data_IF_171990204197
#
_entry.id   IF_171990204197
#
_cell.length_a   1.000
_cell.length_b   1.000
_cell.length_c   1.000
_cell.angle_alpha   90.00
_cell.angle_beta   90.00
_cell.angle_gamma   90.00
#
_symmetry.space_group_name_H-M   'P 1'
#
loop_
_entity.id
_entity.type
_entity.pdbx_description
1 polymer ?
#
# COMPACT_ATOMS: atom_id res chain seq x y z
N UNK A 1 -37.74 -10.55 -23.02
CA UNK A 1 -36.77 -10.71 -23.18
C UNK A 1 -36.05 -9.99 -21.97
N UNK A 2 -35.11 -10.63 -21.10
CA UNK A 2 -34.19 -9.82 -19.94
C UNK A 2 -33.58 -8.83 -20.73
N UNK A 3 -33.64 -7.41 -21.21
CA UNK A 3 -32.49 -6.80 -21.10
C UNK A 3 -30.89 -7.11 -20.59
N UNK A 4 -30.13 -7.41 -21.19
CA UNK A 4 -29.03 -7.45 -20.30
C UNK A 4 -28.71 -5.83 -19.61
N UNK A 5 -28.43 -5.84 -18.55
CA UNK A 5 -28.41 -4.56 -17.76
C UNK A 5 -27.07 -3.65 -17.44
N UNK A 6 -26.19 -3.53 -18.03
CA UNK A 6 -24.48 -3.42 -17.79
C UNK A 6 -24.30 -2.53 -16.24
N UNK A 7 -25.19 -2.06 -15.96
CA UNK A 7 -25.30 -1.80 -14.44
C UNK A 7 -25.61 -2.74 -13.28
N UNK A 8 -26.10 -3.61 -13.74
CA UNK A 8 -26.21 -4.47 -12.26
C UNK A 8 -25.18 -5.09 -12.02
N UNK A 9 -23.86 -4.66 -11.55
CA UNK A 9 -23.40 -4.86 -10.34
C UNK A 9 -23.96 -4.78 -9.34
N UNK A 10 -24.01 -6.03 -8.04
CA UNK A 10 -24.68 -5.79 -6.86
C UNK A 10 -23.96 -5.19 -6.47
N UNK A 11 -24.73 -4.25 -5.81
CA UNK A 11 -23.98 -3.12 -4.55
C UNK A 11 -23.60 -3.87 -3.77
N UNK A 12 -24.52 -4.78 -2.92
CA UNK A 12 -23.24 -5.83 -1.92
C UNK A 12 -22.27 -6.34 -2.25
N UNK A 13 -21.94 -6.43 -3.58
CA UNK A 13 -20.68 -7.61 -4.04
C UNK A 13 -19.76 -5.52 -3.93
N UNK A 14 -20.25 -4.98 -4.80
CA UNK A 14 -19.38 -3.91 -5.03
C UNK A 14 -19.04 -3.48 -3.43
N UNK A 15 -19.57 -3.22 -2.41
CA UNK A 15 -19.36 -2.63 -1.20
C UNK A 15 -18.54 -3.79 -0.73
N UNK A 16 -18.73 -5.22 -0.42
CA UNK A 16 -17.82 -6.34 0.09
C UNK A 16 -16.45 -5.90 -0.55
N UNK A 17 -16.04 -5.91 -2.00
CA UNK A 17 -15.02 -5.89 -2.55
C UNK A 17 -14.21 -4.51 -2.15
N UNK A 18 -15.20 -3.20 -2.37
CA UNK A 18 -14.31 -2.01 -1.57
C UNK A 18 -13.97 -2.12 -0.49
N UNK A 19 -14.34 -3.13 0.81
CA UNK A 19 -14.11 -3.23 1.80
C UNK A 19 -12.87 -3.50 1.92
N UNK A 20 -12.96 -5.19 1.26
CA UNK A 20 -11.90 -5.74 0.94
C UNK A 20 -10.79 -5.17 0.44
N UNK A 21 -10.67 -4.78 -0.49
CA UNK A 21 -9.57 -4.40 -1.23
C UNK A 21 -8.93 -3.08 -0.52
N UNK A 22 -9.68 -2.01 0.74
CA UNK A 22 -9.31 -1.20 1.03
C UNK A 22 -8.89 -1.67 2.28
N UNK A 23 -9.01 -2.67 3.25
CA UNK A 23 -8.63 -3.52 3.96
C UNK A 23 -6.99 -4.22 3.73
N UNK A 24 -7.04 -4.80 2.80
CA UNK A 24 -5.79 -5.17 2.33
C UNK A 24 -4.87 -4.62 2.16
N UNK A 25 -5.19 -2.79 1.49
CA UNK A 25 -4.22 -1.93 1.12
C UNK A 25 -3.96 -1.17 2.55
N UNK A 26 -4.39 -1.09 3.67
CA UNK A 26 -4.37 -0.67 4.91
C UNK A 26 -3.35 -1.94 5.79
N UNK A 27 -3.37 -3.51 5.65
CA UNK A 27 -2.67 -3.86 5.91
C UNK A 27 -1.14 -4.40 5.71
N UNK A 28 -1.02 -3.91 4.02
CA UNK A 28 -0.41 -3.64 3.84
C UNK A 28 1.13 -2.71 3.49
N UNK A 29 0.42 -1.63 3.97
CA UNK A 29 0.77 -0.45 4.46
C UNK A 29 1.27 -0.10 5.80
N UNK A 30 0.63 -0.80 6.37
CA UNK A 30 0.88 -1.18 8.42
C UNK A 30 2.35 -1.78 8.25
N UNK A 31 1.95 -3.09 7.24
CA UNK A 31 3.27 -3.61 6.86
C UNK A 31 4.62 -3.00 6.79
N UNK A 32 4.56 -2.63 5.60
CA UNK A 32 5.36 -1.40 5.15
C UNK A 32 5.74 -0.47 5.90
N UNK A 33 5.04 -0.17 6.70
CA UNK A 33 5.05 1.49 8.05
C UNK A 33 6.39 0.38 8.96
N UNK A 34 5.49 -0.80 9.46
CA UNK A 34 6.62 -1.71 10.18
C UNK A 34 8.01 -2.23 10.37
N UNK A 35 8.32 -2.29 8.59
CA UNK A 35 9.79 -2.58 8.05
C UNK A 35 10.50 -0.94 8.23
N UNK A 36 10.15 -0.01 7.90
CA UNK A 36 10.67 1.16 7.82
C UNK A 36 11.25 1.37 9.34
N UNK A 37 10.53 1.15 10.43
CA UNK A 37 10.72 1.14 11.30
C UNK A 37 11.40 0.32 12.01
N UNK A 38 11.75 -0.88 11.66
CA UNK A 38 12.90 -1.65 11.92
C UNK A 38 14.16 -1.43 11.71
N UNK A 39 13.93 -1.17 10.10
CA UNK A 39 14.95 -0.37 9.41
C UNK A 39 15.91 0.66 10.68
N UNK A 40 15.17 1.86 10.45
CA UNK A 40 15.83 2.80 11.63
C UNK A 40 16.68 2.10 13.17
N UNK A 41 15.61 1.08 13.84
CA UNK A 41 16.29 0.26 14.75
C UNK A 41 17.62 -0.24 15.03
N UNK A 42 17.91 -1.02 13.69
CA UNK A 42 18.84 -1.99 13.11
C UNK A 42 19.80 -0.70 12.74
N UNK A 43 19.67 0.68 11.62
CA UNK A 43 20.67 1.28 11.81
C UNK A 43 20.98 1.95 13.17
N UNK A 44 20.09 2.67 14.02
CA UNK A 44 20.84 3.06 15.56
C UNK A 44 21.65 1.64 16.48
N UNK A 45 21.05 0.58 16.30
CA UNK A 45 21.73 -0.55 17.33
C UNK A 45 23.03 -0.90 16.39
N UNK A 46 23.05 -0.97 15.34
CA UNK A 46 24.62 -0.94 14.58
C UNK A 46 25.61 -0.03 14.86
N UNK A 47 24.77 1.00 14.66
CA UNK A 47 25.80 2.56 15.11
C UNK A 47 26.48 2.38 16.47
N UNK A 48 25.53 2.13 17.33
CA UNK A 48 26.29 2.05 18.73
C UNK A 48 27.13 0.66 18.66
N UNK A 49 26.98 -0.52 18.14
CA UNK A 49 27.81 -1.38 18.43
C UNK A 49 29.10 -1.08 18.11
N UNK A 50 29.35 -0.41 16.59
CA UNK A 50 30.27 0.22 15.53
C UNK A 50 31.45 1.17 16.65
N UNK A 51 30.73 1.90 17.40
CA UNK A 51 30.78 2.92 18.13
C UNK A 51 31.14 2.47 19.29
N UNK A 52 31.11 1.50 19.88
CA UNK A 52 31.48 0.96 20.87
C UNK A 52 32.35 0.07 20.87
N UNK A 53 32.63 -0.38 19.80
CA UNK A 53 33.48 -1.77 19.46
C UNK A 53 34.87 -1.36 18.99
N UNK A 54 34.93 -0.16 18.36
CA UNK A 54 36.02 0.45 17.19
C UNK A 54 36.29 1.68 17.76
N UNK A 55 37.19 2.30 18.00
CA UNK A 55 37.38 4.10 17.88
C UNK A 55 37.31 4.61 16.32
N UNK A 56 36.09 4.16 15.69
CA UNK A 56 36.06 4.33 14.74
C UNK A 56 35.00 5.98 15.05
N UNK A 57 35.33 6.55 13.74
CA UNK A 57 35.02 8.32 13.29
C UNK A 57 33.32 7.94 13.46
N UNK A 58 32.13 9.25 13.95
CA UNK A 58 31.28 9.03 13.79
C UNK A 58 30.43 8.51 12.32
N UNK A 59 31.27 9.09 11.43
CA UNK A 59 30.89 8.91 9.67
C UNK A 59 30.62 7.17 9.51
N UNK A 60 32.30 6.76 9.85
CA UNK A 60 32.67 5.67 9.36
C UNK A 60 31.33 4.47 10.31
N UNK A 61 31.15 4.81 11.82
CA UNK A 61 30.04 3.88 11.97
C UNK A 61 28.69 3.82 11.50
N UNK A 62 28.14 5.11 10.97
CA UNK A 62 26.94 5.17 10.63
C UNK A 62 27.22 4.69 8.92
N UNK A 63 28.20 4.75 8.10
CA UNK A 63 28.69 4.28 6.88
C UNK A 63 28.44 2.88 6.99
N UNK A 64 29.00 1.80 7.92
CA UNK A 64 29.32 0.44 8.36
C UNK A 64 27.80 0.15 8.88
N UNK A 65 27.05 1.17 9.54
CA UNK A 65 25.16 0.42 10.12
C UNK A 65 24.76 0.06 8.57
N UNK A 66 24.90 1.04 7.64
CA UNK A 66 24.05 0.81 6.36
C UNK A 66 24.72 0.33 5.67
N UNK A 67 25.91 -0.39 5.38
CA UNK A 67 26.18 -1.48 4.66
C UNK A 67 26.10 -3.06 5.58
N UNK A 68 25.58 -2.97 6.69
CA UNK A 68 25.91 -3.98 7.27
C UNK A 68 24.26 -5.33 6.79
N UNK A 69 25.17 -6.42 7.19
CA UNK A 69 23.92 -7.13 6.25
C UNK A 69 22.27 -7.16 6.76
N UNK A 70 21.96 -7.29 8.20
CA UNK A 70 20.87 -6.86 8.79
C UNK A 70 20.52 -5.94 8.09
N UNK A 71 20.84 -4.68 7.39
CA UNK A 71 20.50 -3.21 7.10
C UNK A 71 19.72 -3.68 5.57
N UNK A 72 21.11 -4.62 4.76
CA UNK A 72 20.48 -4.96 3.76
C UNK A 72 19.44 -5.75 3.70
N UNK A 73 19.41 -6.91 4.42
CA UNK A 73 18.05 -7.67 4.41
C UNK A 73 16.92 -7.02 4.86
N UNK A 74 17.05 -5.79 5.91
CA UNK A 74 15.88 -5.37 6.16
C UNK A 74 15.30 -4.38 4.90
N UNK A 75 16.33 -3.85 4.06
CA UNK A 75 15.96 -3.37 2.71
C UNK A 75 15.59 -4.14 1.58
N UNK A 76 15.76 -4.99 1.50
CA UNK A 76 14.73 -6.17 0.42
C UNK A 76 13.43 -6.54 1.52
N UNK A 77 13.45 -6.86 2.03
CA UNK A 77 11.97 -6.79 2.33
C UNK A 77 11.16 -5.41 2.45
N UNK A 78 11.45 -4.31 2.80
CA UNK A 78 10.86 -2.88 2.46
C UNK A 78 10.82 -3.12 0.61
N UNK A 79 11.25 -3.43 -0.48
CA UNK A 79 11.27 -3.46 -1.60
C UNK A 79 10.46 -4.11 -2.33
N UNK A 80 10.29 -5.29 -1.38
CA UNK A 80 9.08 -6.64 -1.28
C UNK A 80 7.70 -5.80 -0.71
N UNK A 81 7.76 -5.07 0.32
CA UNK A 81 6.76 -4.83 1.28
C UNK A 81 6.37 -3.79 0.20
N UNK A 82 6.98 -2.81 -0.33
CA UNK A 82 6.53 -1.21 -1.04
C UNK A 82 5.96 -1.89 -2.24
N UNK A 83 6.56 -3.21 -3.37
CA UNK A 83 5.48 -3.12 -4.16
C UNK A 83 4.43 -4.22 -3.91
N UNK A 84 4.12 -4.66 -2.82
CA UNK A 84 3.06 -5.29 -2.28
C UNK A 84 2.10 -4.26 -2.40
N UNK A 85 2.13 -3.46 -1.46
CA UNK A 85 1.16 -1.52 -1.17
C UNK A 85 1.04 -0.90 -2.41
N UNK A 86 2.21 -1.10 -3.17
CA UNK A 86 1.40 -0.23 -4.52
C UNK A 86 0.32 -1.38 -5.27
N UNK A 87 0.30 -2.29 -5.68
CA UNK A 87 -0.50 -3.20 -6.29
C UNK A 87 -1.85 -3.37 -5.38
N UNK A 88 -1.68 -3.17 -3.89
CA UNK A 88 -2.90 -3.23 -3.28
C UNK A 88 -3.51 -1.62 -3.29
N UNK A 89 -3.24 -0.84 -3.37
CA UNK A 89 -3.23 0.52 -3.49
C UNK A 89 -3.89 0.61 -4.93
N UNK A 90 -3.28 -0.23 -6.03
CA UNK A 90 -4.17 0.49 -7.21
C UNK A 90 -5.21 -0.33 -7.83
N UNK A 91 -5.42 -1.67 -6.70
CA UNK A 91 -6.38 -2.67 -6.36
C UNK A 91 -7.49 -1.46 -6.07
N UNK A 92 -7.45 -1.22 -4.90
CA UNK A 92 -8.38 -0.19 -4.49
C UNK A 92 -8.63 0.78 -4.76
N UNK A 93 -7.84 1.45 -5.19
CA UNK A 93 -8.15 2.91 -6.35
C UNK A 93 -9.04 2.59 -7.86
N UNK A 94 -8.62 1.51 -8.21
CA UNK A 94 -8.70 0.89 -9.72
C UNK A 94 -10.76 0.60 -9.28
N UNK A 95 -10.87 0.16 -7.86
CA UNK A 95 -12.16 -0.20 -7.65
C UNK A 95 -13.26 0.62 -7.37
N UNK A 96 -12.30 1.27 -7.06
CA UNK A 96 -12.87 2.89 -6.23
C UNK A 96 -13.35 4.17 -7.52
N UNK A 97 -12.82 3.86 -8.11
CA UNK A 97 -13.04 4.91 -9.41
C UNK A 97 -14.07 3.98 -10.69
N UNK A 98 -13.95 2.98 -10.67
CA UNK A 98 -15.02 1.97 -11.28
C UNK A 98 -16.31 2.49 -10.49
N UNK A 99 -15.97 2.29 -9.52
CA UNK A 99 -17.27 2.43 -8.69
C UNK A 99 -17.88 3.86 -8.67
N UNK A 100 -17.01 4.91 -8.79
CA UNK A 100 -17.57 6.39 -8.93
C UNK A 100 -17.86 6.51 -10.63
N UNK A 101 -17.57 6.27 -11.49
CA UNK A 101 -18.02 6.43 -12.77
C UNK A 101 -19.05 5.49 -12.85
N UNK A 102 -19.57 4.60 -12.44
CA UNK A 102 -20.67 3.89 -12.36
C UNK A 102 -22.11 5.11 -11.86
N UNK A 103 -21.65 5.20 -10.50
CA UNK A 103 -22.64 6.31 -10.03
C UNK A 103 -23.50 7.35 -11.09
N UNK A 104 -22.15 7.99 -11.72
CA UNK A 104 -22.12 8.90 -12.75
C UNK A 104 -23.24 8.49 -13.30
N UNK A 105 -22.54 7.32 -13.97
CA UNK A 105 -23.81 6.79 -15.43
C UNK A 105 -25.25 6.82 -15.07
N UNK A 106 -25.44 5.97 -14.07
CA UNK A 106 -26.71 5.93 -13.55
C UNK A 106 -27.07 7.19 -12.93
N UNK A 107 -26.58 8.20 -12.30
CA UNK A 107 -26.79 9.19 -12.37
C UNK A 107 -27.48 10.53 -13.69
N UNK A 108 -26.67 10.16 -14.77
CA UNK A 108 -27.14 10.59 -16.16
C UNK A 108 -28.33 10.04 -16.56
N UNK A 109 -28.18 8.35 -16.33
CA UNK A 109 -29.10 7.58 -17.32
C UNK A 109 -30.65 8.00 -16.35
N UNK A 110 -31.27 8.29 -15.21
CA UNK A 110 -31.97 9.00 -14.24
C UNK A 110 -32.09 9.96 -15.31
N UNK A 111 -31.44 11.04 -15.39
CA UNK A 111 -32.01 12.49 -15.74
C UNK A 111 -32.01 12.51 -17.22
N UNK A 112 -31.56 11.52 -18.03
CA UNK A 112 -32.08 11.46 -19.23
C UNK A 112 -33.58 10.96 -19.33
N UNK A 113 -33.50 9.73 -18.60
CA UNK A 113 -35.53 9.29 -18.37
C UNK A 113 -36.11 10.23 -18.08
N UNK A 114 -35.86 11.43 -17.32
CA UNK A 114 -36.42 12.48 -17.20
C UNK A 114 -37.16 13.39 -17.85
N UNK A 115 -36.36 13.66 -18.73
CA UNK A 115 -36.07 14.61 -19.67
C UNK A 115 -37.05 14.12 -21.13
N UNK A 116 -37.26 12.49 -21.41
CA UNK A 116 -37.84 12.63 -22.43
C UNK A 116 -39.31 11.64 -21.70
#
# INVERSE_FOLDING_TARGET
MNQWNPLRFDKEFISSELTRTRKAYGESKAAYDSLERQKKRIEAKLYLEFRQAEKCTVEDAKMRARTHIEYAEIDTLIDQAEMQTESAYADYEGLRLKCQLLIQENSTMKQEMKLG
#
